data_IF_615961862154
#
_entry.id   IF_615961862154
#
_cell.length_a   1.000
_cell.length_b   1.000
_cell.length_c   1.000
_cell.angle_alpha   90.00
_cell.angle_beta   90.00
_cell.angle_gamma   90.00
#
_symmetry.space_group_name_H-M   'P 1'
#
loop_
_entity.id
_entity.type
_entity.pdbx_description
1 polymer ?
#
# COMPACT_ATOMS: atom_id res chain seq x y z
N UNK A 1 1.05 22.10 28.64
CA UNK A 1 2.29 21.78 27.87
C UNK A 1 1.55 21.56 26.30
N UNK A 2 2.75 22.98 25.52
CA UNK A 2 2.27 23.12 24.48
C UNK A 2 2.83 22.15 23.26
N UNK A 3 1.41 22.00 22.99
CA UNK A 3 1.32 21.16 21.49
C UNK A 3 1.83 21.68 20.49
N UNK A 4 2.40 22.34 19.90
CA UNK A 4 2.93 23.18 19.26
C UNK A 4 3.34 21.61 17.87
N UNK A 5 2.60 21.98 16.73
CA UNK A 5 2.96 20.97 15.64
C UNK A 5 4.52 21.49 14.89
N UNK A 6 5.73 20.79 15.45
CA UNK A 6 6.62 20.67 15.09
C UNK A 6 6.43 20.67 13.87
N UNK A 7 6.86 21.27 12.80
CA UNK A 7 6.79 21.26 11.35
C UNK A 7 8.18 21.11 11.20
N UNK A 8 9.24 20.18 11.44
CA UNK A 8 10.79 19.59 11.44
C UNK A 8 10.29 18.97 9.97
N UNK A 9 11.10 20.09 9.10
CA UNK A 9 11.10 19.78 7.70
C UNK A 9 12.31 19.21 7.74
N UNK A 10 12.25 17.92 7.60
CA UNK A 10 13.73 17.09 7.22
C UNK A 10 14.05 16.46 6.08
N UNK A 11 15.21 17.11 5.49
CA UNK A 11 15.55 16.13 4.57
C UNK A 11 15.50 15.19 4.15
N UNK A 12 15.47 14.25 3.03
CA UNK A 12 15.84 13.14 2.78
C UNK A 12 17.13 12.24 3.51
N UNK A 13 18.28 12.90 3.43
CA UNK A 13 19.36 12.38 3.94
C UNK A 13 19.49 12.75 5.52
N UNK A 14 18.83 13.48 6.07
CA UNK A 14 18.32 13.04 7.49
C UNK A 14 17.55 12.38 7.88
N UNK A 15 16.25 12.28 7.16
CA UNK A 15 15.24 10.66 7.40
C UNK A 15 16.42 9.36 7.18
N UNK A 16 17.19 9.22 6.48
CA UNK A 16 17.77 8.30 6.34
C UNK A 16 19.28 8.28 6.79
N UNK A 17 19.33 9.30 7.40
CA UNK A 17 20.46 9.22 8.71
C UNK A 17 20.10 8.46 10.25
N UNK A 18 18.93 9.40 10.45
CA UNK A 18 17.88 8.57 11.45
C UNK A 18 17.42 7.18 11.28
N UNK A 19 16.91 7.20 9.96
CA UNK A 19 16.68 5.13 10.03
C UNK A 19 18.06 4.48 10.08
N UNK A 20 18.99 4.90 9.40
CA UNK A 20 19.97 4.18 9.81
C UNK A 20 20.96 4.01 11.10
N UNK A 21 20.42 4.95 12.20
CA UNK A 21 20.63 4.62 13.68
C UNK A 21 19.87 4.04 14.60
N UNK A 22 18.72 3.54 13.71
CA UNK A 22 17.68 3.14 14.61
C UNK A 22 18.30 1.56 14.93
N UNK A 23 18.09 0.82 16.33
CA UNK A 23 17.91 -0.23 16.63
C UNK A 23 17.86 -1.04 15.67
N UNK A 24 18.45 -2.34 15.38
CA UNK A 24 17.84 -3.50 14.24
C UNK A 24 16.23 -4.07 14.42
N UNK A 25 15.41 -3.91 16.00
CA UNK A 25 14.46 -4.61 16.16
C UNK A 25 13.42 -2.90 15.62
N UNK A 26 13.90 -1.58 15.75
CA UNK A 26 13.11 -0.64 15.45
C UNK A 26 13.14 -0.55 13.66
N UNK A 27 14.13 -0.91 12.93
CA UNK A 27 14.57 -0.55 11.70
C UNK A 27 13.53 -1.44 10.86
N UNK A 28 13.78 -3.21 11.45
CA UNK A 28 12.81 -4.02 11.06
C UNK A 28 11.40 -3.85 11.01
N UNK A 29 10.52 -3.08 12.35
CA UNK A 29 9.04 -2.44 12.42
C UNK A 29 9.03 -1.81 10.87
N UNK A 30 9.98 -0.66 10.75
CA UNK A 30 9.76 0.69 9.74
C UNK A 30 9.88 -0.35 8.19
N UNK A 31 10.60 -1.17 8.20
CA UNK A 31 10.86 -1.81 7.03
C UNK A 31 9.29 -2.73 6.59
N UNK A 32 8.75 -3.04 7.53
CA UNK A 32 7.60 -4.13 7.49
C UNK A 32 6.60 -2.99 7.13
N UNK A 33 6.21 -1.85 7.56
CA UNK A 33 5.14 -1.23 7.61
C UNK A 33 5.47 -0.46 6.20
N UNK A 34 6.47 0.20 5.77
CA UNK A 34 7.73 0.92 4.38
C UNK A 34 6.94 -0.58 2.87
N UNK A 35 7.04 -1.59 3.65
CA UNK A 35 6.57 -3.04 2.84
C UNK A 35 5.64 -3.17 1.83
N UNK A 36 4.72 -2.79 3.37
CA UNK A 36 3.37 -2.34 3.29
C UNK A 36 2.43 -1.79 2.62
N UNK A 37 2.62 -0.44 2.89
CA UNK A 37 2.58 0.46 1.62
C UNK A 37 2.89 0.75 0.21
N UNK A 38 4.25 -0.13 0.14
CA UNK A 38 4.59 -0.61 -1.09
C UNK A 38 3.84 -1.48 -1.82
N UNK A 39 3.38 -2.50 -0.75
CA UNK A 39 2.48 -3.79 -1.71
C UNK A 39 1.06 -3.20 -2.24
N UNK A 40 0.71 -2.11 -1.09
CA UNK A 40 -0.62 -1.61 -1.21
C UNK A 40 -0.67 -0.71 -2.82
N UNK A 41 0.35 0.36 -2.64
CA UNK A 41 0.66 0.71 -4.05
C UNK A 41 0.73 0.20 -4.89
N UNK A 42 1.16 -0.92 -5.19
CA UNK A 42 1.47 -1.77 -6.35
C UNK A 42 -0.08 -2.48 -6.67
N UNK A 43 -0.09 -3.10 -5.81
CA UNK A 43 -2.07 -3.63 -5.58
C UNK A 43 -2.76 -2.23 -6.14
N UNK A 44 -3.05 -1.33 -5.80
CA UNK A 44 -3.75 -0.37 -6.02
C UNK A 44 -3.75 -0.09 -7.58
N UNK A 45 -1.85 0.20 -8.29
CA UNK A 45 -1.71 0.12 -9.75
C UNK A 45 -2.35 -0.81 -10.25
N UNK A 46 -2.17 -2.25 -9.98
CA UNK A 46 -2.97 -2.90 -11.15
C UNK A 46 -4.35 -2.84 -11.15
N UNK A 47 -5.06 -2.83 -9.51
CA UNK A 47 -6.38 -3.02 -10.04
C UNK A 47 -7.01 -1.53 -10.78
N UNK A 48 -5.88 -0.61 -10.71
CA UNK A 48 -6.52 0.26 -11.46
C UNK A 48 -6.14 0.24 -12.87
N UNK A 49 -5.24 -0.83 -13.34
CA UNK A 49 -4.74 -1.41 -14.75
C UNK A 49 -6.16 -1.94 -15.21
N UNK A 50 -7.03 -2.72 -14.37
CA UNK A 50 -7.74 -3.15 -14.67
C UNK A 50 -9.60 -3.26 -14.55
N UNK A 51 -9.21 -2.01 -13.86
CA UNK A 51 -10.55 -1.51 -14.21
C UNK A 51 -11.23 -0.52 -15.25
N UNK A 52 -12.59 -1.42 -15.91
CA UNK A 52 -12.93 -1.09 -16.96
C UNK A 52 -14.70 -0.32 -16.99
N UNK A 53 -15.37 0.71 -17.36
CA UNK A 53 -16.53 0.91 -17.36
C UNK A 53 -17.37 -0.13 -18.32
N UNK A 54 -16.70 -0.91 -19.22
CA UNK A 54 -17.37 -1.56 -20.45
C UNK A 54 -17.72 -2.67 -19.79
N UNK A 55 -17.50 -3.37 -18.78
CA UNK A 55 -18.12 -4.48 -18.12
C UNK A 55 -18.57 -4.16 -16.64
N UNK A 56 -19.57 -4.90 -16.64
CA UNK A 56 -20.06 -4.58 -15.18
C UNK A 56 -19.85 -5.94 -13.94
N UNK A 57 -20.20 -5.47 -12.57
CA UNK A 57 -19.86 -6.57 -12.16
C UNK A 57 -21.13 -7.51 -11.79
N UNK A 58 -22.48 -7.42 -12.50
CA UNK A 58 -22.86 -8.09 -12.41
C UNK A 58 -22.70 -9.60 -13.73
N UNK A 59 -21.95 -9.12 -15.27
CA UNK A 59 -21.89 -9.74 -16.09
C UNK A 59 -20.79 -10.55 -15.40
N UNK A 60 -19.83 -10.22 -14.71
CA UNK A 60 -18.41 -10.82 -14.26
C UNK A 60 -19.41 -11.99 -13.48
N UNK A 61 -20.26 -11.59 -12.52
CA UNK A 61 -20.85 -12.61 -11.53
C UNK A 61 -21.44 -13.51 -12.30
N UNK A 62 -22.25 -13.58 -13.42
CA UNK A 62 -23.17 -14.22 -13.86
C UNK A 62 -22.19 -15.22 -14.65
N UNK A 63 -21.37 -14.66 -15.38
CA UNK A 63 -19.84 -15.59 -16.35
C UNK A 63 -19.02 -16.91 -15.85
N UNK A 64 -19.04 -15.89 -13.83
CA UNK A 64 -18.33 -17.05 -13.41
C UNK A 64 -19.20 -18.10 -12.54
N UNK A 65 -20.46 -17.60 -12.26
CA UNK A 65 -21.65 -18.59 -11.81
C UNK A 65 -21.76 -19.92 -12.90
N UNK A 66 -21.80 -19.28 -14.02
CA UNK A 66 -22.27 -20.72 -15.53
C UNK A 66 -20.69 -21.61 -15.42
N UNK A 67 -19.44 -20.85 -15.60
CA UNK A 67 -18.22 -21.65 -15.44
C UNK A 67 -18.30 -22.64 -13.85
N UNK A 68 -18.62 -21.92 -12.72
CA UNK A 68 -18.91 -22.74 -11.69
C UNK A 68 -19.66 -24.05 -11.54
N UNK A 69 -20.90 -23.75 -12.02
CA UNK A 69 -22.03 -24.95 -12.46
C UNK A 69 -21.01 -25.86 -13.67
N UNK A 70 -20.26 -25.93 -14.20
CA UNK A 70 -19.61 -26.38 -15.56
C UNK A 70 -18.64 -27.37 -14.62
N UNK A 71 -18.22 -27.48 -13.38
CA UNK A 71 -17.22 -28.18 -12.75
C UNK A 71 -18.29 -29.13 -11.54
#
# INVERSE_FOLDING_TARGET
>A
MNTGTYQISLSYGQILNLVRQLPGREKAKLNKELAKEAIDKRLSRLLNSFQTDEISEEEINTEVEKVRAEI
#
